data_IF_592862024994
#
_entry.id   IF_592862024994
#
_cell.length_a   1.000
_cell.length_b   1.000
_cell.length_c   1.000
_cell.angle_alpha   90.00
_cell.angle_beta   90.00
_cell.angle_gamma   90.00
#
_symmetry.space_group_name_H-M   'P 1'
#
loop_
_entity.id
_entity.type
_entity.pdbx_description
1 polymer ?
#
# COMPACT_ATOMS: atom_id res chain seq x y z
N UNK A 1 4.04 -17.01 -6.19
CA UNK A 1 3.26 -17.39 -4.98
C UNK A 1 1.89 -17.25 -4.69
N UNK A 2 0.58 -18.09 -4.77
CA UNK A 2 -0.03 -17.44 -4.75
C UNK A 2 -0.45 -16.85 -3.12
N UNK A 3 -0.88 -15.56 -3.23
CA UNK A 3 -1.24 -14.49 -2.47
C UNK A 3 -2.35 -15.73 -1.46
N UNK A 4 -2.12 -16.04 -0.54
CA UNK A 4 -2.72 -16.74 0.89
C UNK A 4 -4.39 -15.23 0.71
N UNK A 5 -5.43 -15.71 0.55
CA UNK A 5 -6.87 -15.05 0.94
C UNK A 5 -6.36 -14.72 2.98
N UNK A 6 -6.07 -13.58 3.45
CA UNK A 6 -6.23 -13.10 4.58
C UNK A 6 -7.22 -11.57 4.67
N UNK A 7 -7.63 -12.06 6.06
CA UNK A 7 -8.23 -11.67 6.42
C UNK A 7 -8.08 -10.23 6.74
N UNK A 8 -8.28 -9.06 6.14
CA UNK A 8 -7.64 -7.56 6.33
C UNK A 8 -8.03 -7.27 7.53
N UNK A 9 -9.50 -7.17 7.93
CA UNK A 9 -9.94 -6.70 8.79
C UNK A 9 -11.40 -6.98 9.37
N UNK A 10 -12.74 -6.42 9.93
CA UNK A 10 -13.61 -6.74 10.37
C UNK A 10 -14.30 -5.20 10.12
N UNK A 11 -15.72 -5.34 9.77
CA UNK A 11 -16.93 -3.88 10.13
C UNK A 11 -17.73 -4.93 11.62
N UNK A 12 -17.63 -3.80 12.62
CA UNK A 12 -18.12 -4.24 13.84
C UNK A 12 -19.51 -3.24 13.80
N UNK A 13 -20.71 -3.90 14.92
CA UNK A 13 -21.57 -2.69 14.65
C UNK A 13 -21.74 -2.86 15.87
N UNK A 14 -22.06 -2.35 16.44
CA UNK A 14 -22.59 -2.06 18.18
C UNK A 14 -24.03 -1.11 18.40
N UNK A 15 -24.82 -1.49 18.98
CA UNK A 15 -26.36 -1.05 19.47
C UNK A 15 -26.54 -1.08 20.96
N UNK A 16 -26.79 0.03 22.07
CA UNK A 16 -26.97 0.07 22.93
C UNK A 16 -27.97 -0.96 23.77
N UNK A 17 -28.77 -1.07 23.10
CA UNK A 17 -30.60 -2.00 23.05
C UNK A 17 -30.24 -3.14 22.32
N UNK A 18 -30.73 -4.28 22.70
CA UNK A 18 -31.02 -5.60 21.83
C UNK A 18 -31.50 -4.96 20.22
N UNK A 19 -31.17 -5.45 19.69
CA UNK A 19 -31.01 -5.33 17.90
C UNK A 19 -30.94 -6.52 17.31
N UNK A 20 -32.36 -6.40 16.70
CA UNK A 20 -32.49 -7.62 15.60
C UNK A 20 -32.08 -6.94 13.88
N UNK A 21 -31.26 -7.44 13.46
CA UNK A 21 -31.21 -7.16 11.76
C UNK A 21 -31.42 -8.36 10.88
N UNK A 22 -32.23 -7.91 10.30
CA UNK A 22 -33.05 -8.97 9.24
C UNK A 22 -31.90 -9.55 8.51
N UNK A 23 -31.89 -10.79 7.69
CA UNK A 23 -31.35 -11.28 6.71
C UNK A 23 -30.86 -10.24 5.46
N UNK A 24 -31.75 -10.28 4.83
CA UNK A 24 -31.67 -8.98 3.53
C UNK A 24 -30.89 -7.97 3.65
N UNK A 25 -30.85 -6.51 4.93
CA UNK A 25 -29.88 -6.04 5.16
C UNK A 25 -28.32 -6.55 5.75
N UNK A 26 -28.56 -7.60 6.08
CA UNK A 26 -26.98 -8.30 6.44
C UNK A 26 -26.07 -8.46 5.14
N UNK A 27 -26.81 -8.76 4.47
CA UNK A 27 -26.87 -9.33 3.07
C UNK A 27 -26.47 -8.34 2.00
N UNK A 28 -26.96 -6.80 2.07
CA UNK A 28 -26.67 -5.63 1.36
C UNK A 28 -25.49 -5.22 2.48
N UNK A 29 -25.48 -5.33 3.82
CA UNK A 29 -24.10 -4.86 4.32
C UNK A 29 -22.92 -5.56 3.70
N UNK A 30 -22.87 -6.95 3.74
CA UNK A 30 -22.08 -7.66 3.25
C UNK A 30 -21.44 -7.74 1.74
N UNK A 31 -22.37 -7.20 1.06
CA UNK A 31 -22.09 -6.61 -0.29
C UNK A 31 -21.94 -5.21 -0.39
N UNK A 32 -21.75 -4.78 0.56
CA UNK A 32 -20.85 -3.34 0.50
C UNK A 32 -19.52 -2.99 1.18
N UNK A 33 -19.68 -4.53 2.16
CA UNK A 33 -18.23 -4.51 2.49
C UNK A 33 -17.35 -5.15 1.70
N UNK A 34 -17.74 -5.89 0.25
CA UNK A 34 -16.82 -6.91 -0.56
C UNK A 34 -16.44 -5.53 -1.65
N UNK A 35 -17.67 -4.41 -2.15
CA UNK A 35 -17.38 -3.42 -2.73
C UNK A 35 -16.39 -2.51 -2.58
N UNK A 36 -16.77 -2.19 -0.95
CA UNK A 36 -15.01 -1.51 -0.03
C UNK A 36 -13.88 -1.38 -0.03
N UNK A 37 -13.67 -3.76 0.13
CA UNK A 37 -12.37 -3.73 0.04
C UNK A 37 -12.35 -4.24 -1.20
N UNK A 38 -12.72 -4.12 -2.56
CA UNK A 38 -12.48 -3.91 -3.64
C UNK A 38 -11.65 -2.45 -3.83
N UNK A 39 -12.20 -1.30 -3.49
CA UNK A 39 -11.32 -0.07 -4.00
C UNK A 39 -9.99 -0.27 -2.88
N UNK A 40 -10.61 0.00 -1.22
CA UNK A 40 -9.27 -0.45 -0.36
C UNK A 40 -8.12 -1.14 -1.05
N UNK A 41 -8.27 -2.20 -1.70
CA UNK A 41 -7.42 -2.83 -2.31
C UNK A 41 -6.39 -2.36 -3.80
N UNK A 42 -7.67 -1.85 -4.19
CA UNK A 42 -6.57 -1.03 -5.51
C UNK A 42 -6.33 0.02 -5.06
N UNK A 43 -6.83 0.96 -4.24
CA UNK A 43 -6.12 1.99 -3.58
C UNK A 43 -4.41 1.87 -3.27
N UNK A 44 -4.42 0.47 -2.00
CA UNK A 44 -3.21 -0.15 -1.40
C UNK A 44 -2.18 -0.71 -2.82
N UNK A 45 -2.69 -1.38 -3.94
CA UNK A 45 -1.91 -1.55 -4.78
C UNK A 45 -1.30 -0.36 -5.58
N UNK A 46 -1.96 0.59 -5.81
CA UNK A 46 -1.72 1.80 -6.41
C UNK A 46 -0.78 2.96 -5.79
N UNK A 47 -0.77 2.75 -4.48
CA UNK A 47 0.07 3.34 -3.51
C UNK A 47 1.78 2.90 -3.60
N UNK A 48 1.42 1.20 -3.76
CA UNK A 48 2.55 0.56 -3.63
C UNK A 48 3.10 0.64 -5.19
N UNK A 49 2.38 0.52 -6.21
CA UNK A 49 2.78 0.85 -7.84
C UNK A 49 3.91 2.19 -7.13
N UNK A 50 3.10 3.41 -7.16
CA UNK A 50 3.91 4.85 -6.93
C UNK A 50 5.40 4.56 -6.20
N UNK A 51 5.07 3.71 -5.02
CA UNK A 51 6.47 3.73 -4.14
C UNK A 51 7.67 2.69 -5.00
N UNK A 52 7.24 1.28 -5.37
CA UNK A 52 7.99 1.16 -6.64
C UNK A 52 8.84 2.07 -7.91
N UNK A 53 7.79 2.33 -8.33
CA UNK A 53 8.34 3.46 -9.57
C UNK A 53 9.15 4.30 -9.09
N UNK A 54 9.11 5.25 -7.77
CA UNK A 54 10.10 5.98 -7.73
C UNK A 54 11.07 5.74 -7.09
N UNK A 55 11.28 3.84 -6.51
CA UNK A 55 12.34 3.00 -6.10
C UNK A 55 13.16 2.82 -7.57
N UNK A 56 12.63 2.70 -8.04
CA UNK A 56 13.26 2.18 -9.44
C UNK A 56 13.29 3.53 -10.09
N UNK A 57 12.98 4.55 -10.62
CA UNK A 57 13.75 5.87 -10.93
C UNK A 57 14.69 5.68 -10.18
N UNK A 58 14.84 6.29 -8.49
CA UNK A 58 16.41 6.66 -7.56
C UNK A 58 16.90 5.42 -8.12
N UNK A 59 16.93 4.13 -7.96
CA UNK A 59 18.10 2.81 -7.92
C UNK A 59 18.51 3.61 -9.79
N UNK A 60 18.22 3.97 -10.89
CA UNK A 60 18.77 4.11 -12.29
C UNK A 60 19.54 5.21 -11.90
N UNK A 61 18.82 6.21 -11.31
CA UNK A 61 20.02 7.61 -11.30
C UNK A 61 21.03 7.34 -10.14
N UNK A 62 21.09 6.37 -8.89
CA UNK A 62 22.53 5.98 -8.56
C UNK A 62 23.17 5.33 -9.20
N UNK A 63 22.32 4.27 -10.04
CA UNK A 63 23.43 3.23 -10.70
C UNK A 63 24.21 4.25 -11.81
N UNK A 64 23.60 5.11 -12.10
CA UNK A 64 24.60 5.74 -13.23
C UNK A 64 26.02 7.06 -12.64
N UNK A 65 24.95 7.12 -11.69
CA UNK A 65 26.24 8.14 -10.47
C UNK A 65 27.47 7.22 -10.24
N UNK A 66 27.18 6.02 -9.92
CA UNK A 66 28.12 4.59 -10.03
C UNK A 66 28.99 4.40 -10.89
N UNK A 67 28.82 4.42 -12.03
CA UNK A 67 28.87 3.89 -13.13
C UNK A 67 29.93 4.60 -13.47
N UNK A 68 29.90 6.36 -12.83
CA UNK A 68 30.36 7.42 -13.47
C UNK A 68 31.90 7.90 -12.37
N UNK A 69 31.88 7.00 -11.44
CA UNK A 69 32.64 6.96 -10.32
C UNK A 69 32.87 8.23 -9.19
N UNK A 70 31.40 8.50 -9.42
CA UNK A 70 31.23 9.49 -8.41
C UNK A 70 30.93 8.86 -7.07
N UNK A 71 31.37 8.00 -6.05
CA UNK A 71 30.79 7.77 -5.15
C UNK A 71 30.00 8.79 -4.22
N UNK A 72 31.00 9.72 -3.90
CA UNK A 72 30.53 10.94 -2.88
C UNK A 72 28.90 12.00 -3.26
N UNK A 73 28.87 11.73 -4.66
CA UNK A 73 27.86 11.86 -5.41
C UNK A 73 26.31 11.19 -4.54
N UNK A 74 26.23 10.19 -4.29
CA UNK A 74 25.17 8.71 -4.25
C UNK A 74 24.89 9.35 -2.53
N UNK A 75 25.78 10.51 -1.75
CA UNK A 75 25.67 10.64 -0.46
C UNK A 75 24.99 11.96 -0.41
N UNK A 76 25.87 12.73 -1.31
CA UNK A 76 26.25 14.48 -1.24
C UNK A 76 25.07 14.93 -1.98
N UNK A 77 24.13 14.06 -3.04
CA UNK A 77 23.49 14.93 -4.72
C UNK A 77 21.96 14.02 -4.20
N UNK A 78 21.16 14.75 -4.74
CA UNK A 78 19.62 14.82 -4.39
C UNK A 78 19.36 13.88 -5.98
N UNK A 79 18.86 12.69 -6.26
CA UNK A 79 18.37 11.40 -4.84
C UNK A 79 19.77 10.84 -4.78
N UNK A 80 19.60 11.11 -2.97
CA UNK A 80 20.43 10.33 -2.18
C UNK A 80 20.35 8.93 -1.71
N UNK A 81 21.45 7.93 -1.25
CA UNK A 81 21.01 6.62 -0.62
C UNK A 81 19.58 6.31 0.24
N UNK A 82 19.70 7.68 0.68
CA UNK A 82 18.69 7.85 2.10
C UNK A 82 17.40 7.63 1.17
N UNK A 83 16.92 8.14 0.13
CA UNK A 83 15.85 8.25 -0.95
C UNK A 83 15.35 6.60 -1.29
N UNK A 84 16.48 6.13 -0.84
CA UNK A 84 15.71 4.69 -1.79
C UNK A 84 15.32 3.89 -0.91
N UNK A 85 15.66 4.14 0.68
CA UNK A 85 14.92 3.39 1.51
C UNK A 85 14.27 4.16 3.22
N UNK A 86 13.12 3.83 3.79
CA UNK A 86 12.83 4.66 4.85
C UNK A 86 13.56 4.43 5.81
N UNK A 87 14.94 5.66 6.21
CA UNK A 87 15.53 5.70 7.27
C UNK A 87 15.46 6.67 8.01
N UNK A 88 15.97 6.91 9.29
CA UNK A 88 15.42 7.35 10.17
C UNK A 88 16.26 8.69 10.17
#
# INVERSE_FOLDING_TARGET
PQKRKRLWGLVVCHNTTPRFVPFPLRYACEFLAQVFAIHVNKEVELENQIVEKNILRTQTLLCDMLMRDAPLGIVSQSPNIMDLVKCD
#
